data_IF_998460843285
#
_entry.id   IF_998460843285
#
_cell.length_a   1.000
_cell.length_b   1.000
_cell.length_c   1.000
_cell.angle_alpha   90.00
_cell.angle_beta   90.00
_cell.angle_gamma   90.00
#
_symmetry.space_group_name_H-M   'P 1'
#
loop_
_entity.id
_entity.type
_entity.pdbx_description
1 polymer ?
#
# COMPACT_ATOMS: atom_id res chain seq x y z
N UNK A 1 -19.08 -11.81 -9.97
CA UNK A 1 -17.86 -11.75 -9.56
C UNK A 1 -18.05 -11.57 -8.24
N UNK A 2 -17.45 -11.92 -7.50
CA UNK A 2 -17.17 -12.30 -6.02
C UNK A 2 -16.23 -10.62 -5.79
N UNK A 3 -16.55 -9.98 -5.07
CA UNK A 3 -15.74 -8.78 -4.46
C UNK A 3 -14.61 -9.72 -3.14
N UNK A 4 -13.36 -9.57 -3.35
CA UNK A 4 -12.51 -9.63 -2.38
C UNK A 4 -11.88 -8.16 -1.71
N UNK A 5 -11.92 -8.87 -0.70
CA UNK A 5 -10.65 -7.76 0.62
C UNK A 5 -9.46 -8.34 0.35
N UNK A 6 -8.90 -6.82 -0.11
CA UNK A 6 -7.45 -6.73 -1.14
C UNK A 6 -6.55 -7.39 0.24
N UNK A 7 -6.53 -7.26 1.61
CA UNK A 7 -5.77 -7.50 2.82
C UNK A 7 -6.14 -8.54 3.20
N UNK A 8 -7.10 -9.27 3.22
CA UNK A 8 -7.55 -10.78 3.76
C UNK A 8 -7.80 -11.88 2.80
N UNK A 9 -7.90 -11.13 1.57
CA UNK A 9 -8.54 -12.09 0.28
C UNK A 9 -10.10 -12.80 0.57
N UNK A 10 -10.51 -12.28 1.83
CA UNK A 10 -11.77 -12.96 2.10
C UNK A 10 -13.05 -11.97 1.53
N UNK A 11 -14.22 -12.93 1.17
CA UNK A 11 -14.72 -12.69 0.03
C UNK A 11 -15.86 -11.60 0.94
N UNK A 12 -16.30 -9.94 0.56
CA UNK A 12 -16.73 -9.43 0.66
C UNK A 12 -18.53 -9.19 0.93
N UNK A 13 -19.11 -8.93 1.48
CA UNK A 13 -20.82 -8.90 1.66
C UNK A 13 -21.15 -8.56 0.28
N UNK A 14 -22.76 -8.62 -0.04
CA UNK A 14 -22.93 -8.78 -1.61
C UNK A 14 -23.80 -6.76 -1.88
N UNK A 15 -23.46 -6.12 -0.86
CA UNK A 15 -23.47 -4.94 -0.33
C UNK A 15 -22.38 -3.81 -0.76
N UNK A 16 -21.37 -4.73 -0.45
CA UNK A 16 -20.02 -3.98 -0.53
C UNK A 16 -19.44 -3.48 -2.15
N UNK A 17 -18.83 -2.02 -1.54
CA UNK A 17 -18.85 -0.63 -2.78
C UNK A 17 -17.35 -0.53 -2.84
N UNK A 18 -16.79 -1.13 -3.69
CA UNK A 18 -15.40 -0.71 -3.56
C UNK A 18 -15.35 0.90 -4.50
N UNK A 19 -14.22 1.54 -4.17
CA UNK A 19 -14.47 2.98 -4.89
C UNK A 19 -12.61 2.88 -4.86
N UNK A 20 -11.77 2.93 -6.17
CA UNK A 20 -10.16 3.65 -6.32
C UNK A 20 -10.74 5.49 -6.12
N UNK A 21 -9.88 5.48 -5.07
CA UNK A 21 -9.08 6.56 -4.69
C UNK A 21 -7.93 7.39 -5.74
N UNK A 22 -7.24 6.45 -5.59
CA UNK A 22 -5.92 7.16 -6.10
C UNK A 22 -5.26 5.77 -7.13
N UNK A 23 -4.86 5.45 -8.42
CA UNK A 23 -4.07 4.62 -9.14
C UNK A 23 -2.57 5.74 -9.35
N UNK A 24 -1.72 5.15 -9.17
CA UNK A 24 -0.22 4.98 -9.92
C UNK A 24 0.23 4.15 -10.44
N UNK A 25 0.65 3.78 -11.94
CA UNK A 25 0.97 2.85 -12.81
C UNK A 25 2.03 2.33 -12.88
N UNK A 26 3.17 2.92 -12.08
CA UNK A 26 5.00 2.64 -11.89
C UNK A 26 5.43 3.25 -10.70
N UNK A 27 4.97 2.21 -9.42
CA UNK A 27 5.74 2.41 -8.28
C UNK A 27 7.09 1.25 -7.95
N UNK A 28 8.03 2.10 -8.12
CA UNK A 28 9.00 1.05 -7.62
C UNK A 28 8.86 0.31 -6.26
N UNK A 29 9.03 -0.82 -6.42
CA UNK A 29 8.89 -2.22 -5.02
C UNK A 29 10.45 -2.72 -4.62
N UNK A 30 10.53 -2.13 -3.18
CA UNK A 30 12.02 -2.37 -2.44
C UNK A 30 11.87 -3.12 -1.19
N UNK A 31 13.01 -4.11 -1.21
CA UNK A 31 13.40 -4.65 0.31
C UNK A 31 13.90 -3.59 0.99
N UNK A 32 13.16 -3.71 2.00
CA UNK A 32 13.67 -2.37 3.41
C UNK A 32 14.95 -3.04 3.96
N UNK A 33 16.12 -2.70 4.70
CA UNK A 33 16.70 -3.00 5.87
C UNK A 33 15.70 -2.96 7.33
N UNK A 34 15.57 -3.83 7.76
CA UNK A 34 15.07 -3.50 9.26
C UNK A 34 15.90 -2.57 9.98
N UNK A 35 15.03 -1.56 10.90
CA UNK A 35 14.97 -0.30 11.00
C UNK A 35 16.45 -0.61 12.22
N UNK A 36 17.45 0.14 12.00
CA UNK A 36 18.28 0.11 12.81
C UNK A 36 17.82 1.15 14.55
N UNK A 37 17.28 2.19 13.93
CA UNK A 37 16.97 3.31 14.91
C UNK A 37 15.82 3.95 15.02
N UNK A 38 15.70 4.43 15.79
CA UNK A 38 14.52 5.03 16.10
C UNK A 38 13.77 6.37 15.75
N UNK A 39 14.62 6.92 14.51
CA UNK A 39 14.57 8.26 13.49
C UNK A 39 13.95 8.48 12.21
N UNK A 40 13.19 6.94 11.95
CA UNK A 40 12.43 6.85 10.68
C UNK A 40 13.21 5.95 9.48
N UNK A 41 12.81 6.18 8.34
CA UNK A 41 13.05 5.66 7.27
C UNK A 41 14.00 6.57 6.37
N UNK A 42 14.57 6.02 5.71
CA UNK A 42 15.46 6.72 4.64
C UNK A 42 15.66 6.32 3.41
N UNK A 43 15.33 7.12 2.31
CA UNK A 43 15.40 6.26 1.16
C UNK A 43 16.96 5.84 0.30
N UNK A 44 17.78 6.20 0.69
CA UNK A 44 19.10 6.41 0.43
C UNK A 44 19.85 4.95 0.77
N UNK A 45 19.03 4.51 1.70
CA UNK A 45 19.38 3.35 2.46
C UNK A 45 19.37 1.24 1.83
N UNK A 46 18.24 1.84 1.01
CA UNK A 46 17.82 0.71 0.21
C UNK A 46 17.54 1.04 -1.40
N UNK A 47 17.78 2.35 -1.70
CA UNK A 47 17.90 3.06 -3.48
C UNK A 47 19.64 2.52 -3.79
N UNK A 48 20.38 2.31 -3.27
CA UNK A 48 21.55 2.93 -2.80
C UNK A 48 22.41 1.49 -3.69
N UNK A 49 21.74 0.78 -3.35
CA UNK A 49 21.55 -1.22 -4.00
C UNK A 49 20.81 -1.52 -5.07
N UNK A 50 20.88 -1.58 -6.50
CA UNK A 50 19.85 -1.91 -7.18
C UNK A 50 19.38 -3.60 -7.19
N UNK A 51 20.09 -4.07 -6.25
CA UNK A 51 19.48 -5.61 -6.00
C UNK A 51 18.17 -5.51 -4.85
N UNK A 52 17.86 -4.21 -3.76
CA UNK A 52 17.21 -4.03 -3.79
C UNK A 52 15.65 -3.68 -3.74
N UNK A 53 16.03 -3.60 -5.08
CA UNK A 53 14.34 -3.13 -5.93
C UNK A 53 13.89 -4.59 -6.45
N UNK A 54 12.68 -5.24 -5.82
CA UNK A 54 11.70 -6.28 -5.94
C UNK A 54 11.29 -6.18 -7.65
N UNK A 55 10.23 -5.03 -8.11
CA UNK A 55 9.46 -4.61 -9.15
C UNK A 55 9.08 -3.54 -9.33
N UNK A 56 8.76 -3.34 -10.03
CA UNK A 56 7.65 -1.83 -10.48
C UNK A 56 6.56 -2.49 -10.46
N UNK A 57 5.18 -2.04 -9.58
CA UNK A 57 4.14 -2.49 -9.20
C UNK A 57 3.28 -1.21 -9.77
N UNK A 58 1.88 -1.57 -10.03
CA UNK A 58 1.20 -1.07 -9.97
C UNK A 58 0.22 -0.37 -8.32
N UNK A 59 -0.08 0.86 -7.96
CA UNK A 59 -0.25 1.11 -6.85
C UNK A 59 -1.87 1.63 -6.78
N UNK A 60 -2.96 0.90 -5.89
CA UNK A 60 -4.40 1.59 -6.03
C UNK A 60 -4.19 2.17 -4.44
N UNK A 61 -5.19 2.97 -3.96
CA UNK A 61 -5.49 3.05 -3.29
C UNK A 61 -7.57 3.12 -3.44
N UNK A 62 -7.49 2.09 -2.18
CA UNK A 62 -8.79 1.41 -2.46
C UNK A 62 -9.43 1.87 -1.16
N UNK A 63 -11.10 2.53 -1.33
CA UNK A 63 -12.16 2.19 -0.35
C UNK A 63 -13.06 1.20 -0.36
N UNK A 64 -13.03 0.44 0.56
CA UNK A 64 -14.07 -0.83 1.07
C UNK A 64 -14.97 -0.04 2.00
N UNK A 65 -16.75 -0.02 1.76
CA UNK A 65 -17.77 0.69 2.35
C UNK A 65 -18.85 -0.90 2.00
N UNK A 66 -19.45 -0.81 3.12
CA UNK A 66 -20.57 -1.89 3.22
C UNK A 66 -21.18 -1.59 4.87
N UNK A 67 -22.33 -2.16 4.98
CA UNK A 67 -23.41 -2.29 5.89
C UNK A 67 -23.34 -3.81 6.69
N UNK A 68 -23.22 -3.30 7.92
CA UNK A 68 -23.32 -5.15 8.39
C UNK A 68 -24.65 -5.29 9.73
N UNK A 69 -25.25 -5.95 9.39
CA UNK A 69 -26.72 -5.81 10.48
C UNK A 69 -26.11 -6.10 11.99
N UNK A 70 -24.71 -6.73 11.99
CA UNK A 70 -24.29 -6.84 13.48
C UNK A 70 -23.51 -5.58 13.65
N UNK A 71 -23.47 -4.52 13.05
CA UNK A 71 -22.10 -3.44 13.38
C UNK A 71 -22.16 -2.37 12.35
N UNK A 72 -22.22 -1.26 13.22
CA UNK A 72 -22.01 -0.15 11.85
C UNK A 72 -21.24 0.24 10.60
N UNK A 73 -21.63 1.05 9.77
CA UNK A 73 -20.87 1.03 8.55
C UNK A 73 -19.64 0.76 8.80
N UNK A 74 -18.74 -0.26 7.81
CA UNK A 74 -17.68 -0.34 7.57
C UNK A 74 -16.87 0.24 6.59
N UNK A 75 -16.27 1.17 6.76
CA UNK A 75 -15.15 1.95 5.65
C UNK A 75 -14.04 1.68 5.96
N UNK A 76 -13.21 1.19 4.96
CA UNK A 76 -11.71 0.24 5.20
C UNK A 76 -11.11 0.93 3.98
N UNK A 77 -10.03 1.42 4.23
CA UNK A 77 -9.09 2.14 2.89
C UNK A 77 -7.48 1.23 3.14
N UNK A 78 -7.51 0.85 1.33
CA UNK A 78 -6.22 0.21 1.53
C UNK A 78 -5.39 0.58 0.46
N UNK A 79 -4.54 0.63 0.86
CA UNK A 79 -3.42 0.82 -0.18
C UNK A 79 -2.67 -0.87 -0.80
N UNK A 80 -2.87 -0.77 -2.41
CA UNK A 80 -2.96 -2.37 -2.84
C UNK A 80 -1.92 -2.44 -4.21
N UNK A 81 -0.64 -2.96 -4.00
CA UNK A 81 0.37 -3.05 -4.90
C UNK A 81 -0.12 -4.38 -5.73
N UNK A 82 -0.53 -4.53 -6.56
CA UNK A 82 -0.51 -5.64 -7.51
C UNK A 82 0.70 -5.69 -9.27
N UNK A 83 0.34 -6.37 -9.77
CA UNK A 83 1.44 -6.43 -11.18
C UNK A 83 0.36 -5.47 -12.22
N UNK A 84 1.04 -5.12 -12.83
CA UNK A 84 -0.04 -3.69 -13.70
C UNK A 84 -0.46 -4.43 -15.13
N UNK A 85 -0.07 -5.95 -15.40
CA UNK A 85 -0.05 -6.14 -16.61
C UNK A 85 -1.63 -7.01 -15.83
N UNK A 86 -1.18 -8.20 -14.90
CA UNK A 86 -2.28 -9.21 -14.62
C UNK A 86 -3.23 -8.59 -13.73
N UNK A 87 -2.75 -7.39 -13.17
CA UNK A 87 -4.03 -7.14 -11.72
C UNK A 87 -3.25 -7.98 -10.13
N UNK A 88 -2.73 -9.13 -10.70
CA UNK A 88 -2.43 -10.02 -9.29
C UNK A 88 -1.96 -8.97 -8.07
N UNK A 89 -2.52 -9.51 -7.15
CA UNK A 89 -2.15 -8.60 -5.83
C UNK A 89 -0.66 -9.49 -5.59
N UNK A 90 -0.02 -8.28 -4.88
CA UNK A 90 1.35 -8.73 -4.45
C UNK A 90 1.19 -8.64 -3.20
N UNK A 91 1.06 -7.56 -2.46
CA UNK A 91 0.48 -7.42 -1.37
C UNK A 91 -0.45 -6.15 -0.82
N UNK A 92 -1.08 -5.93 0.01
CA UNK A 92 -2.12 -4.97 0.35
C UNK A 92 -1.37 -4.20 2.08
N UNK A 93 -2.03 -2.99 2.30
CA UNK A 93 -1.18 -2.30 3.10
C UNK A 93 -2.65 -1.86 4.08
N UNK A 94 -3.61 -2.44 5.08
CA UNK A 94 -4.67 -1.48 5.97
C UNK A 94 -4.24 -0.51 6.45
N UNK A 95 -4.75 0.56 5.87
CA UNK A 95 -4.63 1.93 6.44
C UNK A 95 -5.25 2.45 7.34
N UNK A 96 -4.55 2.02 8.76
CA UNK A 96 -5.74 2.30 9.59
C UNK A 96 -5.00 2.80 10.73
N UNK A 97 -3.86 3.47 10.45
CA UNK A 97 -3.15 4.70 10.88
C UNK A 97 -2.00 5.03 9.83
N UNK A 98 -1.51 6.74 10.20
CA UNK A 98 -0.90 7.32 9.27
C UNK A 98 0.58 6.54 9.04
N UNK A 99 1.54 5.70 9.79
CA UNK A 99 2.52 4.97 10.09
C UNK A 99 2.31 4.28 9.13
N UNK A 100 0.66 3.21 8.86
CA UNK A 100 0.84 2.30 7.77
C UNK A 100 1.91 2.74 6.34
N UNK A 101 1.67 4.00 6.07
CA UNK A 101 2.37 4.81 5.05
C UNK A 101 3.08 6.15 5.37
N UNK A 102 4.24 5.69 5.80
CA UNK A 102 5.31 6.73 6.25
C UNK A 102 6.32 6.97 5.08
N UNK A 103 6.06 8.35 5.04
CA UNK A 103 7.20 8.98 4.56
C UNK A 103 8.34 8.99 4.59
N UNK A 104 9.37 8.94 3.73
CA UNK A 104 10.62 8.75 4.46
C UNK A 104 11.20 10.43 4.68
N UNK A 105 12.87 10.40 5.12
CA UNK A 105 13.01 11.45 5.64
C UNK A 105 13.90 12.57 4.62
N UNK A 106 14.34 11.40 3.78
CA UNK A 106 15.26 12.20 2.93
C UNK A 106 14.99 12.48 1.08
N UNK A 107 13.58 12.29 1.22
CA UNK A 107 12.90 12.59 0.17
C UNK A 107 11.40 12.14 0.22
N UNK A 108 10.80 13.44 -0.72
CA UNK A 108 9.28 13.40 -0.98
C UNK A 108 8.93 12.10 -1.77
N UNK A 109 9.32 11.49 -2.75
CA UNK A 109 9.08 10.53 -4.05
C UNK A 109 8.99 8.90 -3.47
N UNK A 110 9.55 9.03 -2.06
CA UNK A 110 9.28 7.22 -1.23
C UNK A 110 8.77 7.43 0.09
N UNK A 111 8.51 5.95 0.11
CA UNK A 111 7.33 5.92 1.71
C UNK A 111 7.86 4.62 1.85
N UNK A 112 8.29 4.06 3.26
CA UNK A 112 7.67 2.66 4.56
C UNK A 112 6.73 2.71 4.33
N UNK A 113 6.29 1.11 3.34
CA UNK A 113 4.86 0.61 3.79
C UNK A 113 4.50 -0.61 4.65
N UNK A 114 3.57 -0.76 5.15
CA UNK A 114 3.59 -1.40 6.56
C UNK A 114 2.19 -2.43 5.57
N UNK A 115 2.74 -3.66 5.02
CA UNK A 115 2.16 -4.13 4.46
C UNK A 115 1.42 -5.64 5.24
N UNK A 116 0.39 -6.72 4.91
CA UNK A 116 0.14 -7.11 5.31
C UNK A 116 -0.45 -8.86 4.13
N UNK A 117 0.32 -10.10 5.27
CA UNK A 117 -0.31 -10.91 4.22
C UNK A 117 -1.87 -11.83 4.76
N UNK A 118 -2.28 -12.55 3.99
CA UNK A 118 -4.25 -12.90 4.21
C UNK A 118 -3.35 -13.60 5.93
N UNK A 119 -2.46 -13.95 6.51
CA UNK A 119 -2.49 -14.59 8.07
C UNK A 119 -2.23 -13.37 8.97
N UNK A 120 -2.06 -12.26 8.60
CA UNK A 120 -2.03 -10.83 9.02
C UNK A 120 -0.82 -10.72 9.44
N UNK A 121 0.56 -11.60 8.99
CA UNK A 121 1.87 -11.10 9.40
C UNK A 121 1.84 -9.47 8.64
N UNK A 122 2.90 -8.91 9.17
CA UNK A 122 3.38 -7.66 8.89
C UNK A 122 4.68 -8.14 8.25
N UNK A 123 5.10 -6.97 6.97
CA UNK A 123 6.18 -6.79 6.41
C UNK A 123 6.06 -5.32 6.17
N UNK A 124 7.37 -4.81 6.09
CA UNK A 124 7.41 -3.44 5.66
C UNK A 124 8.44 -3.59 4.42
N UNK A 125 7.57 -2.66 3.25
CA UNK A 125 8.35 -2.31 2.38
C UNK A 125 8.52 -0.53 2.04
N UNK A 126 9.45 -0.42 0.88
CA UNK A 126 10.02 0.81 0.46
C UNK A 126 9.02 0.74 -1.12
N UNK A 127 8.40 2.23 -1.30
CA UNK A 127 8.01 2.22 -2.61
C UNK A 127 8.81 3.37 -2.54
N UNK A 128 9.03 3.54 -3.95
CA UNK A 128 9.20 4.76 -4.95
C UNK A 128 8.87 5.40 -5.95
N UNK A 129 8.01 6.67 -6.42
CA UNK A 129 7.53 6.76 -7.29
C UNK A 129 8.71 7.49 -8.02
N UNK A 130 8.34 7.57 -9.56
CA UNK A 130 9.05 8.47 -10.50
C UNK A 130 8.92 9.83 -10.35
N UNK A 131 7.77 10.10 -10.22
CA UNK A 131 7.23 11.60 -10.38
C UNK A 131 7.17 12.24 -8.89
N UNK A 132 7.49 13.46 -8.64
CA UNK A 132 6.65 13.73 -7.25
C UNK A 132 5.48 14.40 -7.17
N UNK A 133 5.01 14.54 -8.00
CA UNK A 133 3.68 14.80 -8.53
C UNK A 133 2.24 13.76 -7.74
N UNK A 134 2.99 12.38 -8.52
CA UNK A 134 2.05 11.32 -7.74
C UNK A 134 2.33 10.43 -6.60
N UNK A 135 3.57 11.30 -6.08
CA UNK A 135 3.67 10.86 -4.37
C UNK A 135 3.14 11.95 -3.75
N UNK A 136 3.06 13.14 -3.89
CA UNK A 136 2.06 13.94 -3.38
C UNK A 136 0.41 13.72 -3.67
N UNK A 137 -0.18 13.15 -4.74
CA UNK A 137 -1.22 12.95 -5.11
C UNK A 137 -1.45 11.62 -3.87
N UNK A 138 -0.40 10.69 -4.02
CA UNK A 138 -1.03 9.78 -3.08
C UNK A 138 -1.19 10.03 -1.50
N UNK A 139 -0.44 10.67 -1.14
CA UNK A 139 -0.25 11.59 0.13
C UNK A 139 -1.54 12.24 0.48
N UNK A 140 -2.56 12.80 -0.69
CA UNK A 140 -3.75 13.49 -0.51
C UNK A 140 -4.83 12.32 -0.12
N UNK A 141 -4.80 11.59 -1.42
CA UNK A 141 -5.72 10.53 -1.44
C UNK A 141 -5.86 9.88 -0.21
N UNK A 142 -5.19 9.58 0.55
CA UNK A 142 -4.97 8.76 2.02
C UNK A 142 -5.14 9.47 3.34
#
# INVERSE_FOLDING_TARGET
MELLDPATGAALPNDAIQRILFVANAVHVYNIPPLTSTKGYSASTWTAEPQRHIFTARLRVVETAYESESSTNKLKVDAVLEDASSGQLFAAAPYTAPGVVEPVLDSSRFFAVTVRDPQGRKAILGIGFEERSEAFDLSIAL
#
